data_IF_079268934567
#
_entry.id   IF_079268934567
#
_cell.length_a   1.000
_cell.length_b   1.000
_cell.length_c   1.000
_cell.angle_alpha   90.00
_cell.angle_beta   90.00
_cell.angle_gamma   90.00
#
_symmetry.space_group_name_H-M   'P 1'
#
loop_
_entity.id
_entity.type
_entity.pdbx_description
1 polymer ?
#
# COMPACT_ATOMS: atom_id res chain seq x y z
N UNK A 1 12.30 5.98 -0.01
CA UNK A 1 12.46 4.85 0.75
C UNK A 1 13.18 4.35 1.18
N UNK A 2 13.81 3.45 2.11
CA UNK A 2 15.79 3.39 2.12
C UNK A 2 15.90 1.37 1.12
N UNK A 3 16.73 1.62 0.87
CA UNK A 3 17.26 0.31 0.46
C UNK A 3 17.16 -0.56 1.02
N UNK A 4 17.32 -2.30 0.74
CA UNK A 4 17.52 -3.30 1.09
C UNK A 4 18.82 -3.75 0.94
N UNK A 5 19.59 -4.34 2.55
CA UNK A 5 20.96 -4.89 2.02
C UNK A 5 21.08 -6.29 1.61
N UNK A 6 21.67 -6.76 0.94
CA UNK A 6 21.32 -8.43 0.17
C UNK A 6 22.92 -8.82 0.18
N UNK A 7 23.04 -10.56 0.31
CA UNK A 7 24.53 -10.33 0.43
C UNK A 7 24.53 -11.58 -0.68
N UNK A 8 25.20 -11.57 -1.89
CA UNK A 8 25.95 -12.33 -3.00
C UNK A 8 26.64 -12.90 -2.44
N UNK A 9 26.40 -14.90 -2.59
CA UNK A 9 27.13 -15.93 -2.35
C UNK A 9 27.39 -16.53 -3.44
N UNK A 10 28.79 -16.59 -3.99
CA UNK A 10 29.52 -17.01 -5.13
C UNK A 10 29.31 -18.42 -4.68
N UNK A 11 29.23 -19.28 -5.97
CA UNK A 11 29.56 -20.66 -5.61
C UNK A 11 31.39 -20.97 -5.08
N UNK A 12 31.31 -21.46 -3.81
CA UNK A 12 32.92 -21.75 -3.41
C UNK A 12 33.53 -20.49 -2.76
N UNK A 13 32.57 -19.27 -2.52
CA UNK A 13 33.40 -18.56 -1.37
C UNK A 13 32.33 -18.59 0.10
N UNK A 14 33.25 -18.05 1.05
CA UNK A 14 32.67 -18.41 2.30
C UNK A 14 32.08 -17.17 2.89
N UNK A 15 32.46 -16.04 2.38
CA UNK A 15 31.82 -14.96 2.42
C UNK A 15 31.40 -14.05 1.27
N UNK A 16 30.50 -13.72 1.26
CA UNK A 16 29.50 -13.54 0.01
C UNK A 16 29.56 -11.56 0.44
N UNK A 17 29.39 -10.72 -0.73
CA UNK A 17 29.74 -9.43 -1.10
C UNK A 17 28.44 -9.02 -1.01
N UNK A 18 28.19 -7.66 -0.07
CA UNK A 18 27.16 -7.15 0.64
C UNK A 18 26.94 -6.09 -0.50
N UNK A 19 25.54 -5.87 -0.84
CA UNK A 19 25.24 -4.83 -1.85
C UNK A 19 23.59 -4.52 -1.28
N UNK A 20 23.32 -2.58 -1.34
CA UNK A 20 22.10 -2.10 -1.53
C UNK A 20 21.51 -2.28 -2.62
N UNK A 21 19.96 -2.68 -2.61
CA UNK A 21 19.12 -2.71 -3.73
C UNK A 21 17.43 -2.50 -3.40
N UNK A 22 16.69 -2.13 -4.44
CA UNK A 22 15.72 -1.32 -4.13
C UNK A 22 14.86 -2.14 -3.26
N UNK A 23 13.78 -1.90 -2.15
CA UNK A 23 13.47 -2.73 -1.18
C UNK A 23 11.77 -3.10 -2.25
N UNK A 24 11.36 -2.47 -3.08
CA UNK A 24 9.69 -2.91 -3.57
C UNK A 24 9.82 -2.82 -5.39
N UNK A 25 11.07 -3.18 -5.65
CA UNK A 25 10.93 -3.64 -7.20
C UNK A 25 12.11 -4.11 -7.77
N UNK A 26 11.56 -5.13 -7.85
CA UNK A 26 13.01 -6.22 -9.19
C UNK A 26 13.47 -6.16 -10.05
N UNK A 27 12.45 -5.02 -11.45
CA UNK A 27 13.08 -4.82 -12.60
C UNK A 27 14.08 -3.50 -12.09
N UNK A 28 15.54 -3.41 -12.69
CA UNK A 28 16.31 -2.31 -12.56
C UNK A 28 15.52 -1.83 -13.41
N UNK A 29 14.77 -1.62 -14.46
CA UNK A 29 14.30 -0.62 -15.65
C UNK A 29 13.16 0.04 -14.40
N UNK A 30 12.77 0.05 -13.74
CA UNK A 30 11.77 1.09 -13.08
C UNK A 30 12.14 1.40 -12.10
N UNK A 31 13.29 0.59 -10.81
CA UNK A 31 14.13 0.99 -10.09
C UNK A 31 15.90 0.54 -10.09
N UNK A 32 16.57 1.40 -10.86
CA UNK A 32 17.94 0.78 -11.32
C UNK A 32 18.84 0.97 -10.28
N UNK A 33 18.40 1.21 -8.71
CA UNK A 33 19.46 1.50 -7.58
C UNK A 33 19.84 0.61 -7.08
N UNK A 34 21.74 0.49 -7.01
CA UNK A 34 22.38 -0.27 -6.82
C UNK A 34 23.78 -0.07 -6.53
N UNK A 35 24.45 -0.12 -5.40
CA UNK A 35 25.56 0.09 -4.44
C UNK A 35 25.62 -0.88 -3.75
N UNK A 36 27.68 -0.97 -4.15
CA UNK A 36 28.02 -2.18 -3.11
C UNK A 36 27.89 -1.58 -1.57
N UNK A 37 27.96 -2.37 -0.63
CA UNK A 37 28.11 -1.34 0.89
C UNK A 37 29.60 -1.33 0.96
N UNK A 38 30.85 -1.74 0.39
CA UNK A 38 32.10 -1.43 0.81
C UNK A 38 32.24 0.05 -0.60
N UNK A 39 31.50 -0.19 -1.38
CA UNK A 39 31.56 1.14 -1.97
C UNK A 39 31.63 2.72 -1.84
N UNK A 40 32.58 3.31 -1.91
CA UNK A 40 32.77 4.87 -1.23
C UNK A 40 31.98 5.36 -2.56
N UNK A 41 30.82 6.42 -2.13
CA UNK A 41 29.98 7.32 -2.55
C UNK A 41 30.52 8.65 -2.50
N UNK A 42 30.88 9.12 -4.38
CA UNK A 42 31.25 10.77 -4.38
C UNK A 42 30.21 11.48 -3.64
N UNK A 43 30.68 13.00 -3.45
CA UNK A 43 29.30 14.00 -2.97
C UNK A 43 28.66 14.41 -4.39
N UNK A 44 28.92 14.21 -5.83
CA UNK A 44 28.66 14.11 -7.01
C UNK A 44 27.53 12.99 -7.13
N UNK A 45 27.77 11.97 -7.25
CA UNK A 45 26.63 10.67 -7.24
C UNK A 45 26.16 11.01 -6.69
N UNK A 46 26.37 11.09 -4.91
CA UNK A 46 24.87 11.23 -3.84
C UNK A 46 23.87 12.43 -4.44
N UNK A 47 24.31 13.80 -4.91
CA UNK A 47 23.79 14.66 -5.32
C UNK A 47 22.78 14.28 -6.86
N UNK A 48 23.23 13.44 -7.54
CA UNK A 48 22.96 13.28 -8.61
C UNK A 48 21.52 12.13 -8.08
N UNK A 49 21.91 11.07 -7.62
CA UNK A 49 21.03 10.19 -6.75
C UNK A 49 19.68 11.11 -6.11
N UNK A 50 20.29 11.78 -5.27
CA UNK A 50 19.08 12.97 -4.27
C UNK A 50 18.25 13.57 -5.61
N UNK A 51 18.37 14.50 -5.96
CA UNK A 51 18.00 14.46 -7.25
C UNK A 51 17.19 13.49 -8.40
N UNK A 52 17.37 12.34 -8.61
CA UNK A 52 16.55 11.50 -9.32
C UNK A 52 15.72 10.91 -8.31
N UNK A 53 15.90 10.93 -7.20
CA UNK A 53 14.81 10.43 -6.66
C UNK A 53 13.68 11.57 -5.83
N UNK A 54 14.47 12.90 -5.82
CA UNK A 54 13.22 13.63 -6.04
C UNK A 54 12.01 14.48 -7.27
N UNK A 55 13.15 13.99 -8.71
CA UNK A 55 12.07 14.02 -10.04
C UNK A 55 11.36 12.65 -9.83
N UNK A 56 11.26 11.56 -9.02
CA UNK A 56 10.61 10.50 -9.05
C UNK A 56 9.62 10.29 -8.08
N UNK A 57 9.51 11.37 -7.13
CA UNK A 57 8.08 11.52 -6.08
C UNK A 57 6.81 11.67 -6.92
N UNK A 58 5.97 11.50 -6.14
CA UNK A 58 4.79 11.84 -6.80
C UNK A 58 4.48 13.38 -7.08
N UNK A 59 3.78 13.92 -8.24
CA UNK A 59 3.78 14.98 -8.91
C UNK A 59 2.82 15.97 -8.01
N UNK A 60 2.15 15.49 -7.00
CA UNK A 60 1.36 16.21 -6.05
C UNK A 60 2.03 15.75 -4.65
N UNK A 61 1.41 16.21 -3.44
CA UNK A 61 1.53 15.49 -2.01
C UNK A 61 0.27 15.02 -1.62
N UNK A 62 0.22 14.32 -0.69
CA UNK A 62 -1.21 13.43 -0.46
C UNK A 62 -2.10 14.86 0.19
N UNK A 63 -1.69 16.09 1.04
CA UNK A 63 -2.38 16.68 1.51
C UNK A 63 -3.24 17.80 0.10
N UNK A 64 -2.35 18.09 -0.88
CA UNK A 64 -2.95 18.66 -2.46
C UNK A 64 -3.68 17.74 -2.98
N UNK A 65 -3.69 16.75 -3.07
CA UNK A 65 -4.57 15.37 -3.19
C UNK A 65 -6.29 15.37 -2.51
N UNK A 66 -5.81 15.34 -1.64
CA UNK A 66 -6.61 15.64 -0.44
C UNK A 66 -8.10 16.91 -0.59
N UNK A 67 -6.78 18.30 -0.80
CA UNK A 67 -7.89 19.63 -1.03
C UNK A 67 -8.12 19.17 -2.48
N UNK A 68 -7.69 18.57 -3.61
CA UNK A 68 -7.95 18.35 -5.20
C UNK A 68 -9.45 17.51 -4.98
N UNK A 69 -9.61 16.31 -4.71
CA UNK A 69 -10.78 15.64 -4.51
C UNK A 69 -12.16 16.35 -3.22
N UNK A 70 -11.57 17.74 -2.46
CA UNK A 70 -12.54 18.46 -1.92
C UNK A 70 -13.60 18.97 -3.03
N UNK A 71 -12.71 19.78 -4.11
CA UNK A 71 -13.03 20.79 -4.86
C UNK A 71 -13.64 19.66 -5.89
N UNK A 72 -13.40 18.64 -6.53
CA UNK A 72 -13.30 17.56 -7.36
C UNK A 72 -15.00 17.18 -6.79
N UNK A 73 -15.67 16.61 -5.64
CA UNK A 73 -16.86 16.21 -5.77
C UNK A 73 -17.81 17.68 -5.71
N UNK A 74 -17.41 19.17 -5.57
CA UNK A 74 -18.04 20.25 -5.54
C UNK A 74 -18.32 20.49 -6.87
N UNK A 75 -17.64 19.55 -8.07
CA UNK A 75 -18.02 20.07 -9.17
C UNK A 75 -19.74 19.44 -9.70
N UNK A 76 -20.23 19.60 -10.72
CA UNK A 76 -21.15 19.45 -11.27
C UNK A 76 -20.92 18.07 -12.16
N UNK A 77 -21.95 16.97 -12.45
CA UNK A 77 -21.36 15.45 -12.42
C UNK A 77 -20.82 15.59 -13.97
N UNK A 78 -21.49 16.88 -15.26
CA UNK A 78 -20.78 17.10 -16.26
C UNK A 78 -18.95 16.95 -16.46
N UNK A 79 -18.71 17.91 -15.55
CA UNK A 79 -17.81 18.65 -14.70
C UNK A 79 -16.64 17.87 -14.54
N UNK A 80 -16.91 16.59 -14.14
CA UNK A 80 -16.02 15.44 -13.31
C UNK A 80 -15.87 14.72 -14.14
N UNK A 81 -14.03 14.84 -14.27
CA UNK A 81 -13.23 14.09 -15.43
C UNK A 81 -12.16 13.07 -14.69
N UNK A 82 -12.12 12.23 -15.36
CA UNK A 82 -11.17 11.57 -14.63
C UNK A 82 -9.96 10.70 -15.91
N UNK A 83 -9.24 11.31 -16.18
CA UNK A 83 -7.67 11.10 -16.93
C UNK A 83 -7.56 9.22 -17.18
N UNK A 84 -7.44 8.76 -17.98
CA UNK A 84 -7.33 7.03 -17.74
C UNK A 84 -5.44 7.00 -18.51
N UNK A 85 -5.23 7.79 -18.75
CA UNK A 85 -3.41 7.77 -19.14
C UNK A 85 -2.87 8.35 -18.02
N UNK A 86 -3.16 9.50 -17.41
CA UNK A 86 -2.72 10.03 -16.11
C UNK A 86 -2.86 9.19 -14.94
N UNK A 87 -3.98 8.33 -15.10
CA UNK A 87 -5.01 7.80 -13.68
C UNK A 87 -4.93 8.95 -12.72
N UNK A 88 -5.57 10.08 -13.42
CA UNK A 88 -5.78 11.60 -12.24
C UNK A 88 -7.47 12.03 -12.32
N UNK A 89 -7.71 12.20 -11.66
CA UNK A 89 -9.06 13.58 -11.16
C UNK A 89 -8.59 14.59 -11.84
N UNK A 90 -9.33 14.69 -12.67
CA UNK A 90 -9.43 16.60 -13.12
C UNK A 90 -9.73 17.38 -13.20
N UNK A 91 -9.09 18.56 -12.18
CA UNK A 91 -10.04 19.86 -12.19
C UNK A 91 -9.93 20.46 -13.60
N UNK A 92 -11.29 21.43 -13.62
CA UNK A 92 -11.42 22.21 -15.18
C UNK A 92 -9.93 22.87 -15.90
N UNK A 93 -9.33 23.57 -14.79
CA UNK A 93 -8.48 24.03 -14.89
C UNK A 93 -7.24 23.37 -15.71
N UNK A 94 -6.97 21.87 -15.61
CA UNK A 94 -6.57 21.14 -15.51
C UNK A 94 -6.59 20.31 -17.55
N UNK A 95 -7.56 20.89 -18.11
CA UNK A 95 -8.29 19.61 -19.31
C UNK A 95 -7.65 20.29 -20.28
N UNK A 96 -6.61 21.23 -20.40
CA UNK A 96 -5.51 21.95 -21.62
C UNK A 96 -4.62 21.00 -22.03
N UNK A 97 -4.09 20.34 -20.37
CA UNK A 97 -2.73 19.54 -20.56
C UNK A 97 -3.25 18.22 -20.51
N UNK A 98 -4.60 17.94 -20.97
CA UNK A 98 -5.09 16.34 -21.49
C UNK A 98 -5.86 15.90 -22.48
N UNK A 99 -5.71 17.09 -23.21
CA UNK A 99 -6.52 17.04 -24.69
C UNK A 99 -6.60 16.16 -25.52
N UNK A 100 -5.38 15.08 -25.57
CA UNK A 100 -5.14 14.21 -26.71
C UNK A 100 -5.29 12.98 -26.03
N UNK A 101 -5.98 12.72 -24.29
CA UNK A 101 -5.64 11.43 -23.67
C UNK A 101 -6.81 11.06 -23.39
N UNK A 102 -7.37 9.92 -22.90
CA UNK A 102 -8.85 9.13 -23.03
C UNK A 102 -8.91 9.55 -21.36
N UNK A 103 -10.77 9.80 -21.79
CA UNK A 103 -11.37 10.19 -20.28
C UNK A 103 -12.37 9.51 -19.88
N UNK A 104 -12.54 9.21 -18.31
CA UNK A 104 -13.89 9.22 -18.43
C UNK A 104 -14.44 9.88 -17.70
N UNK A 105 -16.07 10.16 -18.33
CA UNK A 105 -16.88 11.34 -17.68
C UNK A 105 -17.65 11.24 -16.82
N UNK A 106 -18.44 11.78 -16.04
CA UNK A 106 -19.67 12.13 -15.08
C UNK A 106 -19.31 11.22 -14.01
N UNK A 107 -17.95 11.07 -13.73
CA UNK A 107 -17.58 10.48 -12.56
C UNK A 107 -18.65 10.93 -11.23
N UNK A 108 -19.63 9.76 -10.95
CA UNK A 108 -20.31 9.42 -9.83
C UNK A 108 -19.43 9.47 -8.85
N UNK A 109 -20.01 9.59 -7.37
CA UNK A 109 -20.17 9.76 -5.93
C UNK A 109 -19.42 8.37 -5.64
N UNK A 110 -20.36 7.61 -5.96
CA UNK A 110 -20.14 6.14 -6.20
C UNK A 110 -18.96 5.60 -6.61
N UNK A 111 -18.87 5.86 -7.68
CA UNK A 111 -17.44 4.94 -8.36
C UNK A 111 -16.02 6.12 -7.67
N UNK A 112 -15.92 7.00 -7.40
CA UNK A 112 -14.79 7.47 -6.08
C UNK A 112 -14.85 7.02 -5.24
N UNK A 113 -15.80 6.24 -4.29
CA UNK A 113 -15.81 5.35 -3.50
C UNK A 113 -15.81 3.94 -3.37
N UNK A 114 -15.27 3.71 -5.01
CA UNK A 114 -14.63 2.18 -5.53
C UNK A 114 -13.43 2.73 -6.48
N UNK A 115 -11.81 3.40 -5.67
CA UNK A 115 -11.19 3.78 -6.99
C UNK A 115 -10.71 2.68 -7.77
N UNK A 116 -10.65 1.56 -7.01
CA UNK A 116 -10.38 0.22 -7.87
C UNK A 116 -10.90 -0.27 -9.66
N UNK A 117 -12.34 0.87 -9.67
CA UNK A 117 -12.81 0.20 -10.57
C UNK A 117 -12.63 1.55 -11.54
N UNK A 118 -11.92 2.45 -11.27
CA UNK A 118 -11.11 3.80 -11.83
C UNK A 118 -10.30 3.52 -12.24
N UNK A 119 -9.11 3.30 -11.20
CA UNK A 119 -7.62 2.99 -11.42
C UNK A 119 -7.67 0.98 -12.40
N UNK A 120 -6.40 1.90 -13.45
CA UNK A 120 -6.12 -0.11 -13.50
C UNK A 120 -5.34 -0.51 -12.68
N UNK A 121 -5.49 -2.15 -12.72
CA UNK A 121 -4.61 -2.52 -11.57
C UNK A 121 -3.33 -2.37 -12.15
N UNK A 122 -2.10 -2.32 -11.70
CA UNK A 122 -0.41 -2.16 -11.34
C UNK A 122 -0.16 -3.92 -11.57
N UNK A 123 -0.28 -4.42 -12.60
CA UNK A 123 -0.70 -6.23 -12.86
C UNK A 123 1.21 -6.65 -12.87
N UNK A 124 2.10 -5.72 -12.99
CA UNK A 124 3.76 -6.02 -13.01
C UNK A 124 4.18 -6.90 -12.30
N UNK A 125 4.21 -7.98 -12.02
CA UNK A 125 4.34 -9.07 -11.14
C UNK A 125 6.12 -8.20 -10.70
N UNK A 126 6.99 -7.49 -10.94
CA UNK A 126 7.66 -7.78 -10.73
C UNK A 126 8.07 -6.04 -9.61
N UNK A 127 7.02 -5.55 -9.88
CA UNK A 127 6.64 -4.04 -8.96
C UNK A 127 5.90 -4.18 -8.21
N UNK A 128 4.45 -3.86 -8.32
CA UNK A 128 3.15 -3.45 -7.47
C UNK A 128 2.77 -5.03 -7.47
N UNK A 129 2.28 -6.01 -8.46
CA UNK A 129 1.71 -7.94 -8.60
C UNK A 129 0.56 -7.14 -7.89
N UNK A 130 -0.13 -6.01 -8.44
CA UNK A 130 -1.58 -6.05 -7.68
C UNK A 130 -2.68 -6.57 -8.37
N UNK A 131 -3.23 -7.60 -7.86
CA UNK A 131 -3.81 -8.76 -7.59
C UNK A 131 -5.44 -8.15 -6.87
N UNK A 132 -6.06 -7.65 -7.44
CA UNK A 132 -7.77 -7.03 -6.60
C UNK A 132 -8.43 -8.23 -6.13
N UNK A 133 -9.02 -8.39 -5.08
CA UNK A 133 -9.79 -9.37 -4.40
C UNK A 133 -10.97 -9.52 -5.20
N UNK A 134 -11.48 -10.29 -6.06
CA UNK A 134 -13.66 -10.91 -6.37
C UNK A 134 -13.73 -9.99 -5.20
N UNK A 135 -14.93 -9.48 -5.68
CA UNK A 135 -16.37 -9.15 -4.59
C UNK A 135 -16.52 -9.98 -3.87
N UNK A 136 -16.87 -10.90 -4.30
CA UNK A 136 -17.23 -11.70 -3.48
C UNK A 136 -16.64 -12.50 -2.37
N UNK A 137 -15.10 -12.47 -2.48
CA UNK A 137 -14.23 -12.18 -1.24
C UNK A 137 -14.34 -11.50 -0.19
N UNK A 138 -14.11 -9.97 -1.27
CA UNK A 138 -14.09 -8.82 0.05
C UNK A 138 -15.61 -8.91 1.05
N UNK A 139 -16.53 -9.34 0.19
CA UNK A 139 -17.76 -9.31 1.23
C UNK A 139 -17.80 -10.63 2.06
N UNK A 140 -17.21 -11.55 1.90
CA UNK A 140 -17.20 -12.76 2.57
C UNK A 140 -16.23 -12.27 3.95
N UNK A 141 -15.07 -11.59 3.39
CA UNK A 141 -14.06 -10.62 4.59
C UNK A 141 -14.73 -10.27 5.22
N UNK A 142 -15.30 -9.20 4.73
CA UNK A 142 -16.33 -7.99 5.29
C UNK A 142 -17.10 -8.67 6.59
N UNK A 143 -17.67 -9.38 6.14
CA UNK A 143 -18.70 -10.26 7.14
C UNK A 143 -18.48 -10.90 7.99
N UNK A 144 -17.15 -12.07 7.48
CA UNK A 144 -15.97 -12.27 8.83
C UNK A 144 -15.23 -11.26 9.95
N UNK A 145 -15.09 -9.92 9.57
CA UNK A 145 -14.65 -9.04 10.39
C UNK A 145 -15.76 -8.55 11.56
N UNK A 146 -16.92 -8.52 10.50
CA UNK A 146 -18.22 -8.01 11.41
C UNK A 146 -18.70 -8.98 12.27
N UNK A 147 -19.04 -10.54 11.86
CA UNK A 147 -19.18 -11.18 12.74
C UNK A 147 -18.07 -11.98 13.60
N UNK A 148 -16.62 -11.47 14.30
CA UNK A 148 -15.77 -11.61 14.98
C UNK A 148 -15.67 -10.33 15.69
N UNK A 149 -16.07 -8.81 15.26
CA UNK A 149 -16.24 -7.98 15.95
C UNK A 149 -15.27 -7.17 16.23
N UNK A 150 -14.86 -6.83 14.98
CA UNK A 150 -13.73 -6.34 14.51
C UNK A 150 -14.27 -4.69 13.87
N UNK A 151 -13.85 -3.70 14.48
CA UNK A 151 -14.07 -2.44 14.13
C UNK A 151 -13.16 -1.99 13.88
N UNK A 152 -12.11 -1.51 13.91
CA UNK A 152 -10.68 -1.24 13.32
C UNK A 152 -9.70 -2.28 12.43
N UNK A 153 -9.88 -2.06 11.18
CA UNK A 153 -9.18 -3.01 10.15
C UNK A 153 -7.96 -1.84 9.51
N UNK A 154 -6.56 -2.67 9.89
CA UNK A 154 -5.66 -2.38 8.99
C UNK A 154 -5.56 -3.00 7.91
N UNK A 155 -5.98 -1.97 6.73
CA UNK A 155 -5.72 -2.99 5.45
C UNK A 155 -4.66 -2.61 4.55
N UNK A 156 -3.41 -3.32 4.55
CA UNK A 156 -2.43 -3.43 3.90
C UNK A 156 -2.07 -4.30 2.36
N UNK A 157 -2.00 -3.07 1.42
CA UNK A 157 -2.17 -3.99 0.54
C UNK A 157 -3.75 -4.65 -0.46
N UNK A 158 -4.70 -4.07 0.79
CA UNK A 158 -5.96 -4.42 0.14
C UNK A 158 -6.84 -3.64 -0.11
N UNK A 159 -6.69 -2.63 -1.37
CA UNK A 159 -7.66 -1.89 -1.54
C UNK A 159 -8.99 -2.17 -1.73
N UNK A 160 -9.65 -2.86 -2.28
CA UNK A 160 -10.80 -3.40 -2.72
C UNK A 160 -11.43 -3.29 -1.27
N UNK A 161 -10.55 -4.26 -0.44
CA UNK A 161 -11.62 -4.53 0.99
C UNK A 161 -11.76 -3.13 1.47
N UNK A 162 -10.63 -2.81 1.54
CA UNK A 162 -10.72 -1.06 2.12
C UNK A 162 -12.02 -0.34 1.73
N UNK A 163 -12.07 -0.46 0.02
CA UNK A 163 -13.32 0.35 -0.58
C UNK A 163 -14.68 -0.22 -0.20
N UNK A 164 -14.92 -1.74 0.06
CA UNK A 164 -15.91 -2.29 0.91
C UNK A 164 -15.91 -1.72 2.13
N UNK A 165 -15.19 -1.50 3.20
CA UNK A 165 -15.50 -1.03 4.32
C UNK A 165 -15.98 0.37 3.91
N UNK A 166 -15.55 1.30 3.61
CA UNK A 166 -15.92 2.50 3.23
C UNK A 166 -17.17 2.40 2.54
N UNK A 167 -17.39 1.98 1.65
CA UNK A 167 -18.64 1.89 0.71
C UNK A 167 -19.89 1.74 1.91
N UNK A 168 -19.83 0.99 2.81
CA UNK A 168 -20.54 0.40 3.76
C UNK A 168 -20.74 1.28 4.80
N UNK A 169 -19.68 1.60 5.37
CA UNK A 169 -19.73 2.86 6.39
C UNK A 169 -20.21 4.25 5.66
N UNK A 170 -20.25 4.57 4.65
CA UNK A 170 -20.85 5.63 3.62
C UNK A 170 -22.46 5.52 3.98
N UNK A 171 -23.58 4.03 3.90
CA UNK A 171 -24.33 4.12 3.38
C UNK A 171 -24.91 3.66 4.89
N UNK A 172 -24.85 3.47 5.80
CA UNK A 172 -25.29 2.57 6.90
C UNK A 172 -24.90 3.09 8.28
N UNK A 173 -25.46 4.28 9.10
CA UNK A 173 -25.28 5.01 9.88
C UNK A 173 -24.63 4.11 11.46
N UNK A 174 -25.64 2.96 11.29
CA UNK A 174 -25.11 2.17 12.86
C UNK A 174 -23.65 1.61 12.02
N UNK A 175 -22.92 1.26 10.90
CA UNK A 175 -22.01 0.38 10.98
C UNK A 175 -20.66 1.35 11.22
N UNK A 176 -19.94 0.23 12.14
CA UNK A 176 -18.99 0.73 13.31
C UNK A 176 -17.54 0.35 12.87
N UNK A 177 -17.22 -0.27 10.85
CA UNK A 177 -16.13 -0.50 11.21
C UNK A 177 -15.46 0.27 10.77
N UNK A 178 -14.36 0.61 10.73
CA UNK A 178 -13.48 1.58 10.03
C UNK A 178 -11.93 0.73 9.52
N UNK A 179 -11.39 1.44 8.43
CA UNK A 179 -9.99 0.69 7.64
C UNK A 179 -9.63 2.15 7.40
N UNK A 180 -7.77 2.03 7.78
CA UNK A 180 -6.73 2.51 6.92
C UNK A 180 -6.13 1.85 6.21
N UNK A 181 -5.93 2.31 4.60
CA UNK A 181 -5.36 1.27 4.31
C UNK A 181 -3.91 2.08 3.61
N UNK A 182 -2.86 0.96 3.83
CA UNK A 182 -1.30 1.29 3.63
C UNK A 182 -1.16 0.26 2.32
N UNK A 183 -0.97 1.57 1.10
CA UNK A 183 -0.21 0.83 0.35
C UNK A 183 0.93 1.47 -0.59
N UNK A 184 1.49 1.33 -1.52
CA UNK A 184 3.10 1.83 -1.61
C UNK A 184 2.21 2.64 -3.50
N UNK A 185 1.01 2.15 -3.73
CA UNK A 185 0.39 2.95 -4.85
C UNK A 185 -0.15 3.94 -4.42
N UNK A 186 0.28 5.09 -4.71
CA UNK A 186 0.18 6.27 -4.37
C UNK A 186 -1.14 6.97 -5.36
N UNK A 187 -1.68 6.68 -6.18
CA UNK A 187 -2.90 6.48 -7.18
C UNK A 187 -4.43 6.99 -5.88
N UNK A 188 -4.23 6.11 -4.98
CA UNK A 188 -5.20 6.14 -4.24
C UNK A 188 -4.57 7.54 -3.10
N UNK A 189 -4.49 7.92 -3.02
CA UNK A 189 -4.38 9.05 -2.21
C UNK A 189 -5.23 10.43 -2.87
N UNK A 190 -5.40 10.36 -4.09
CA UNK A 190 -6.34 11.23 -4.33
C UNK A 190 -7.90 11.16 -4.11
N UNK A 191 -8.18 10.00 -3.46
CA UNK A 191 -9.72 9.52 -2.94
C UNK A 191 -9.88 9.04 -1.84
N UNK A 192 -8.76 9.07 -0.62
CA UNK A 192 -8.92 9.52 0.90
C UNK A 192 -8.27 9.97 1.21
N UNK A 193 -8.41 10.75 2.74
CA UNK A 193 -8.14 11.47 3.21
C UNK A 193 -6.39 10.54 3.99
N UNK A 194 -6.10 11.63 4.40
CA UNK A 194 -4.78 11.65 5.48
C UNK A 194 -4.92 10.16 6.59
N UNK A 195 -6.59 10.46 7.17
CA UNK A 195 -6.63 9.23 8.13
C UNK A 195 -7.19 7.59 7.85
N UNK A 196 -7.48 8.24 6.24
CA UNK A 196 -8.57 6.52 5.56
C UNK A 196 -6.94 6.27 4.50
N UNK A 197 -6.25 6.55 4.55
CA UNK A 197 -4.37 6.19 3.19
C UNK A 197 -3.28 6.72 4.15
N UNK A 198 -2.34 6.21 3.49
CA UNK A 198 -1.16 6.15 3.80
C UNK A 198 -0.03 5.24 3.24
N UNK A 199 0.72 6.19 2.37
CA UNK A 199 2.03 5.92 1.47
C UNK A 199 2.72 5.07 2.23
N UNK A 200 2.81 3.57 2.06
CA UNK A 200 3.71 3.22 2.33
C UNK A 200 4.57 1.89 2.05
N UNK A 201 5.47 1.38 2.08
CA UNK A 201 6.17 0.46 1.63
C UNK A 201 6.43 -0.63 3.03
N UNK A 202 5.56 -1.69 2.04
CA UNK A 202 5.58 -2.87 3.33
C UNK A 202 7.29 -3.39 3.03
N UNK A 203 7.57 -3.22 2.15
CA UNK A 203 9.26 -4.05 2.17
C UNK A 203 10.56 -3.69 2.58
N UNK A 204 10.45 -2.27 3.60
CA UNK A 204 11.35 -1.58 4.42
C UNK A 204 10.50 -0.71 5.51
N UNK A 205 9.23 -0.99 5.61
CA UNK A 205 8.49 -0.26 6.43
C UNK A 205 8.51 1.02 6.68
N UNK A 206 8.63 1.40 5.34
CA UNK A 206 8.79 3.27 5.73
C UNK A 206 7.51 3.65 5.03
N UNK A 207 7.32 4.55 5.73
CA UNK A 207 5.89 6.04 5.34
C UNK A 207 6.46 7.46 4.42
N UNK A 208 5.99 7.08 3.42
CA UNK A 208 6.40 7.99 2.63
C UNK A 208 6.13 10.28 3.20
N UNK A 209 4.84 9.44 3.87
CA UNK A 209 4.45 11.35 4.50
C UNK A 209 5.48 11.31 5.62
N UNK A 210 6.42 10.59 6.42
CA UNK A 210 7.20 11.26 7.24
C UNK A 210 6.61 10.63 8.49
N UNK A 211 7.52 11.78 9.51
CA UNK A 211 6.82 10.97 10.92
C UNK A 211 5.26 11.38 11.30
N UNK A 212 4.55 12.08 10.44
CA UNK A 212 2.86 12.46 10.82
C UNK A 212 2.68 11.02 10.43
N UNK A 213 2.37 10.74 9.41
CA UNK A 213 1.81 9.62 8.98
C UNK A 213 2.15 8.47 9.99
N UNK A 214 3.10 8.23 9.59
CA UNK A 214 3.60 7.08 10.93
C UNK A 214 3.16 7.11 12.21
N UNK A 215 3.03 8.49 13.13
CA UNK A 215 2.10 8.64 14.05
C UNK A 215 0.65 8.89 14.22
N UNK A 216 -0.30 8.94 12.81
CA UNK A 216 -1.49 8.89 12.74
C UNK A 216 -1.82 7.45 12.86
N UNK A 217 -1.16 6.78 11.66
CA UNK A 217 -1.25 4.90 11.76
C UNK A 217 -0.85 3.99 13.14
N UNK A 218 0.24 5.31 14.19
CA UNK A 218 0.51 4.71 15.52
C UNK A 218 -0.81 5.37 16.43
N UNK A 219 -0.95 6.40 16.56
CA UNK A 219 -2.37 7.26 17.10
C UNK A 219 -3.48 6.17 17.24
N UNK A 220 -4.17 5.91 15.76
CA UNK A 220 -4.99 4.92 15.78
C UNK A 220 -4.67 3.81 17.00
N UNK A 221 -4.84 3.73 17.79
CA UNK A 221 -4.81 2.74 19.45
C UNK A 221 -5.39 1.78 19.62
N UNK A 222 -6.08 1.64 18.17
CA UNK A 222 -7.07 0.87 18.49
C UNK A 222 -7.78 -0.21 17.49
N UNK A 223 -6.27 -0.35 16.61
CA UNK A 223 -6.36 -1.09 15.81
C UNK A 223 -7.06 -3.20 15.65
N UNK A 224 -7.93 -3.74 16.01
CA UNK A 224 -8.36 -4.47 16.14
C UNK A 224 -7.75 -5.73 15.19
N UNK A 225 -7.39 -5.98 13.96
CA UNK A 225 -7.28 -6.88 13.25
C UNK A 225 -6.67 -5.71 11.87
N UNK A 226 -5.37 -6.52 11.17
CA UNK A 226 -4.91 -6.73 10.12
C UNK A 226 -5.03 -7.37 9.10
N UNK A 227 -5.37 -6.80 8.16
CA UNK A 227 -5.52 -8.05 6.82
C UNK A 227 -4.45 -7.63 5.75
N UNK A 228 -3.55 -8.53 5.48
CA UNK A 228 -2.29 -8.45 4.68
C UNK A 228 -3.36 -9.31 2.69
N UNK A 229 -2.56 -8.45 2.08
CA UNK A 229 -2.83 -8.75 1.19
C UNK A 229 -2.03 -8.33 0.01
N UNK A 230 -1.02 -9.42 -0.46
CA UNK A 230 0.29 -9.23 -1.33
C UNK A 230 0.46 -10.40 -2.11
N UNK A 231 1.03 -10.34 -3.12
CA UNK A 231 1.41 -11.73 -4.42
C UNK A 231 2.60 -11.36 -4.77
N UNK A 232 3.82 -11.56 -3.53
CA UNK A 232 4.88 -11.05 -3.93
C UNK A 232 6.00 -12.19 -4.36
N UNK A 233 7.05 -12.05 -5.01
CA UNK A 233 8.07 -13.59 -4.68
C UNK A 233 9.02 -13.42 -4.15
N UNK A 234 9.14 -12.28 -3.25
CA UNK A 234 9.87 -11.95 -2.16
C UNK A 234 9.33 -11.83 -1.05
N UNK A 235 8.93 -12.88 -0.87
CA UNK A 235 8.47 -13.36 0.50
C UNK A 235 9.47 -12.92 1.91
N UNK A 236 10.75 -13.71 1.65
CA UNK A 236 11.86 -13.54 2.62
C UNK A 236 11.47 -12.14 3.30
N UNK A 237 12.30 -11.11 2.25
CA UNK A 237 12.82 -9.98 2.56
C UNK A 237 11.07 -8.87 2.82
N UNK A 238 9.90 -9.59 2.54
CA UNK A 238 8.78 -8.84 3.12
C UNK A 238 8.56 -9.23 4.41
N UNK A 239 9.36 -10.73 5.07
CA UNK A 239 9.04 -11.16 6.41
C UNK A 239 9.88 -10.54 7.40
N UNK A 240 11.38 -10.26 6.79
CA UNK A 240 12.52 -9.84 7.32
C UNK A 240 12.27 -8.26 7.79
N UNK A 241 10.96 -8.01 7.20
CA UNK A 241 11.40 -6.23 7.60
C UNK A 241 9.65 -6.03 8.27
N UNK A 242 8.21 -7.14 7.65
CA UNK A 242 7.21 -7.18 8.66
C UNK A 242 7.18 -7.75 9.59
N UNK A 243 7.84 -8.82 10.23
CA UNK A 243 8.11 -9.36 11.30
C UNK A 243 8.61 -8.57 12.43
N UNK A 244 9.26 -7.57 12.38
CA UNK A 244 9.34 -6.56 13.34
C UNK A 244 8.84 -5.41 13.56
N UNK A 245 8.42 -4.91 12.08
CA UNK A 245 7.05 -3.96 12.08
C UNK A 245 6.03 -4.50 12.98
N UNK A 246 5.60 -5.61 12.87
CA UNK A 246 4.60 -6.32 13.59
C UNK A 246 4.70 -6.20 15.19
N UNK A 247 5.88 -7.03 15.80
CA UNK A 247 6.39 -6.74 16.90
C UNK A 247 6.14 -5.09 17.68
N UNK A 248 6.77 -4.00 16.86
CA UNK A 248 6.83 -2.87 17.27
C UNK A 248 5.72 -2.09 16.97
N UNK A 249 4.52 -2.47 15.83
CA UNK A 249 3.56 -2.16 15.82
C UNK A 249 2.57 -2.35 17.19
N UNK A 250 2.70 -3.78 17.39
CA UNK A 250 2.02 -4.67 18.29
C UNK A 250 2.32 -3.77 19.87
N UNK A 251 3.56 -3.96 20.27
CA UNK A 251 4.20 -3.61 21.59
C UNK A 251 3.86 -1.49 21.59
N UNK A 252 3.68 -0.92 20.62
CA UNK A 252 2.78 0.23 20.26
C UNK A 252 1.33 0.18 21.05
N UNK A 253 0.58 -0.59 20.87
CA UNK A 253 -0.85 -1.09 21.19
C UNK A 253 -0.99 -1.43 22.47
N UNK A 254 0.26 -1.41 23.50
CA UNK A 254 -0.34 -1.59 24.82
C UNK A 254 -1.08 -3.28 25.17
N UNK A 255 -1.04 -3.93 24.34
CA UNK A 255 -1.68 -5.50 24.69
C UNK A 255 0.01 -6.59 24.97
N UNK A 256 -0.50 -6.37 26.32
CA UNK A 256 0.51 -6.86 27.74
C UNK A 256 -0.01 -8.46 27.26
N UNK A 257 0.95 -9.20 26.63
CA UNK A 257 0.97 -10.95 26.21
C UNK A 257 -0.38 -11.48 25.47
N UNK A 258 -0.95 -10.89 24.20
CA UNK A 258 -1.87 -11.38 23.33
C UNK A 258 -1.28 -10.83 21.81
N UNK A 259 -1.21 -11.68 20.92
CA UNK A 259 -0.83 -11.43 19.58
C UNK A 259 -1.66 -10.54 18.78
N UNK A 260 -1.58 -9.44 18.33
CA UNK A 260 -2.30 -8.72 17.56
C UNK A 260 -3.29 -9.82 15.99
N UNK A 261 -4.66 -9.82 16.45
CA UNK A 261 -5.28 -10.82 15.11
C UNK A 261 -4.81 -10.12 13.94
N UNK A 262 -4.37 -11.16 12.75
CA UNK A 262 -3.79 -10.71 11.75
C UNK A 262 -4.90 -11.77 10.77
N UNK A 263 -5.48 -11.46 9.51
CA UNK A 263 -5.92 -12.43 8.00
C UNK A 263 -4.42 -11.81 7.19
N UNK A 264 -3.56 -13.16 7.33
CA UNK A 264 -2.85 -13.11 5.76
C UNK A 264 -3.13 -13.68 5.04
N UNK A 265 -3.57 -13.45 3.77
CA UNK A 265 -4.34 -13.80 2.59
C UNK A 265 -2.62 -13.78 1.50
N UNK A 266 -2.21 -15.16 1.31
CA UNK A 266 -1.33 -15.27 0.87
C UNK A 266 -1.36 -16.79 -0.13
N UNK A 267 -0.29 -17.45 -1.10
CA UNK A 267 -0.72 -18.79 -1.88
C UNK A 267 -0.04 -19.71 -0.49
N UNK A 268 -0.75 -20.73 -0.70
CA UNK A 268 -1.21 -21.72 0.29
C UNK A 268 0.43 -22.30 0.03
N UNK A 269 1.32 -22.72 -0.95
CA UNK A 269 2.41 -23.44 -0.81
C UNK A 269 3.40 -22.79 -0.18
N UNK A 270 3.05 -21.46 0.30
CA UNK A 270 3.97 -20.48 1.05
C UNK A 270 3.70 -20.85 3.06
N UNK A 271 3.01 -21.64 3.60
CA UNK A 271 2.48 -22.21 4.66
C UNK A 271 3.52 -22.51 5.27
N UNK A 272 4.50 -23.08 5.05
CA UNK A 272 5.90 -23.64 5.89
C UNK A 272 6.48 -22.25 6.12
N UNK A 273 7.30 -21.47 5.13
CA UNK A 273 7.75 -20.39 5.45
C UNK A 273 7.07 -19.28 5.96
N UNK A 274 5.72 -18.89 5.96
CA UNK A 274 5.07 -18.06 6.86
C UNK A 274 5.14 -19.11 8.59
N UNK A 275 5.07 -19.97 8.47
CA UNK A 275 5.55 -20.52 10.00
C UNK A 275 6.46 -20.66 10.84
N UNK A 276 7.57 -20.08 9.53
CA UNK A 276 8.98 -19.97 10.26
C UNK A 276 9.14 -18.52 11.32
N UNK A 277 7.90 -17.72 10.71
CA UNK A 277 8.20 -16.21 11.38
C UNK A 277 6.75 -16.42 12.46
N UNK A 278 5.77 -16.46 11.48
CA UNK A 278 4.35 -16.50 12.64
C UNK A 278 3.77 -18.41 12.77
N UNK A 279 4.57 -18.63 14.08
CA UNK A 279 4.56 -20.22 14.35
C UNK A 279 2.64 -20.28 15.39
N UNK A 280 2.47 -19.50 15.61
CA UNK A 280 0.56 -19.45 15.66
C UNK A 280 -0.67 -19.58 14.77
N UNK A 281 -0.01 -19.29 13.44
CA UNK A 281 -0.90 -19.13 12.20
C UNK A 281 -1.38 -20.62 11.83
N UNK A 282 -2.47 -20.31 11.20
CA UNK A 282 -2.99 -22.15 11.19
C UNK A 282 -3.99 -20.92 9.46
N UNK A 283 -3.19 -22.01 8.47
CA UNK A 283 -4.26 -22.08 7.01
C UNK A 283 -5.40 -22.33 7.02
N UNK A 284 -6.53 -21.75 6.47
CA UNK A 284 -7.95 -21.94 6.29
C UNK A 284 -7.91 -22.54 4.89
N UNK A 285 -9.06 -22.86 4.88
CA UNK A 285 -9.38 -23.68 3.52
C UNK A 285 -10.40 -22.52 2.39
N UNK A 286 -10.61 -21.24 2.94
CA UNK A 286 -10.82 -20.84 2.29
C UNK A 286 -10.20 -20.12 0.95
N UNK A 287 -10.73 -20.27 -0.29
CA UNK A 287 -10.47 -19.67 -1.51
C UNK A 287 -10.67 -18.38 -1.93
N UNK A 288 -9.61 -17.41 -1.98
CA UNK A 288 -9.28 -15.49 -1.73
C UNK A 288 -9.74 -15.78 -3.35
#
# INVERSE_FOLDING_TARGET
>A
GPALLFVKTGQGKEEGRRFYACSACRDRKDCNFFQWEDEKVSETRLAAREEYNRNHQPSFTHRQNVDRYKNFVLLPLPKRRFCQECQQLLLPAEWENHTDHQFLCDITTAQLKSPSQLLYPLENKKTNAQYLFADRSCQFLLNLLINLGFRRVLSVGTPRLHEMIQSKASQEEEFSVRSLLLDIDFRYSQFYTEDEFCHYNMFNHHFFGGERTSSSAQHDVHIHVCVFGTFTVNFSCCMYCFSPMYTKVFSLLGHDNKEMPMFWIFPYFFESRILDFFPSFSMMDYQV
#
